data_IF_779343116699
#
_entry.id   IF_779343116699
#
_cell.length_a   1.000
_cell.length_b   1.000
_cell.length_c   1.000
_cell.angle_alpha   90.00
_cell.angle_beta   90.00
_cell.angle_gamma   90.00
#
_symmetry.space_group_name_H-M   'P 1'
#
loop_
_entity.id
_entity.type
_entity.pdbx_description
1 polymer ?
#
# COMPACT_ATOMS: atom_id res chain seq x y z
N UNK A 1 36.52 -31.59 -37.23
CA UNK A 1 37.73 -30.30 -36.78
C UNK A 1 36.99 -29.73 -37.29
N UNK A 2 36.68 -28.34 -36.91
CA UNK A 2 36.85 -28.01 -35.51
C UNK A 2 35.93 -26.60 -35.15
N UNK A 3 35.11 -26.57 -34.40
CA UNK A 3 34.15 -25.91 -33.22
C UNK A 3 34.13 -24.46 -33.56
N UNK A 4 32.69 -24.62 -33.61
CA UNK A 4 32.38 -22.97 -32.55
C UNK A 4 32.06 -21.63 -33.32
N UNK A 5 30.35 -21.55 -33.21
CA UNK A 5 30.21 -20.08 -31.81
C UNK A 5 28.57 -20.47 -31.71
N UNK A 6 28.33 -20.89 -30.62
CA UNK A 6 26.62 -20.66 -30.10
C UNK A 6 27.00 -18.85 -29.80
N UNK A 7 25.93 -18.12 -30.25
CA UNK A 7 25.62 -17.43 -29.82
C UNK A 7 25.35 -17.42 -28.22
N UNK A 8 25.76 -16.50 -27.55
CA UNK A 8 25.87 -17.37 -25.91
C UNK A 8 24.50 -16.25 -25.69
N UNK A 9 23.83 -17.03 -24.57
CA UNK A 9 22.71 -16.68 -23.88
C UNK A 9 22.73 -14.82 -23.28
N UNK A 10 23.01 -13.82 -23.84
CA UNK A 10 22.74 -12.68 -23.42
C UNK A 10 21.49 -12.16 -23.74
N UNK A 11 20.90 -11.41 -22.48
CA UNK A 11 20.12 -10.40 -22.44
C UNK A 11 18.49 -10.60 -22.54
N UNK A 12 17.77 -10.94 -21.10
CA UNK A 12 16.90 -10.59 -21.08
C UNK A 12 16.57 -10.62 -19.29
N UNK A 13 17.52 -11.05 -18.49
CA UNK A 13 17.63 -10.45 -17.01
C UNK A 13 16.72 -9.04 -17.24
N UNK A 14 15.93 -8.41 -16.79
CA UNK A 14 14.86 -7.04 -16.44
C UNK A 14 15.49 -6.98 -14.91
N UNK A 15 16.49 -6.66 -14.74
CA UNK A 15 16.83 -6.47 -13.67
C UNK A 15 15.52 -5.34 -12.63
N UNK A 16 15.06 -6.16 -12.09
CA UNK A 16 13.55 -5.40 -11.06
C UNK A 16 13.95 -4.08 -10.51
N UNK A 17 13.28 -3.45 -10.18
CA UNK A 17 14.01 -2.05 -9.75
C UNK A 17 13.64 -2.39 -8.24
N UNK A 18 14.58 -2.04 -7.14
CA UNK A 18 14.79 -2.12 -5.62
C UNK A 18 13.53 -1.65 -4.77
N UNK A 19 12.63 -1.17 -5.87
CA UNK A 19 11.07 -0.89 -5.39
C UNK A 19 10.24 -2.14 -5.74
N UNK A 20 10.36 -2.66 -6.79
CA UNK A 20 9.93 -4.06 -7.56
C UNK A 20 10.47 -5.12 -6.24
N UNK A 21 11.69 -5.14 -6.36
CA UNK A 21 12.04 -6.20 -5.26
C UNK A 21 11.63 -6.27 -3.93
N UNK A 22 11.06 -5.16 -3.40
CA UNK A 22 10.67 -4.38 -1.86
C UNK A 22 9.52 -4.75 -1.76
N UNK A 23 8.90 -4.49 -3.21
CA UNK A 23 6.98 -5.19 -2.76
C UNK A 23 6.93 -6.15 -2.68
N UNK A 24 7.65 -7.15 -3.91
CA UNK A 24 7.15 -8.78 -4.06
C UNK A 24 7.51 -8.99 -1.96
N UNK A 25 9.04 -9.01 -1.74
CA UNK A 25 8.93 -9.34 -0.41
C UNK A 25 8.18 -9.15 0.39
N UNK A 26 8.11 -7.73 0.31
CA UNK A 26 7.02 -7.02 1.39
C UNK A 26 5.67 -7.65 1.71
N UNK A 27 4.93 -8.12 0.21
CA UNK A 27 3.71 -8.95 -0.08
C UNK A 27 3.81 -10.46 0.54
N UNK A 28 4.87 -10.69 -0.14
CA UNK A 28 5.56 -12.23 0.96
C UNK A 28 5.08 -12.37 2.73
N UNK A 29 5.64 -11.13 3.17
CA UNK A 29 6.25 -11.29 4.54
C UNK A 29 4.65 -10.59 5.11
N UNK A 30 4.24 -9.77 4.37
CA UNK A 30 2.08 -9.52 4.78
C UNK A 30 1.13 -11.05 4.85
N UNK A 31 1.80 -11.79 3.35
CA UNK A 31 0.36 -12.70 3.73
C UNK A 31 1.13 -13.73 4.85
N UNK A 32 1.85 -14.29 5.33
CA UNK A 32 2.26 -14.83 6.14
C UNK A 32 1.88 -13.84 7.94
N UNK A 33 2.20 -12.51 7.88
CA UNK A 33 1.58 -11.75 8.82
C UNK A 33 0.31 -11.42 9.21
N UNK A 34 -0.20 -11.49 8.54
CA UNK A 34 -1.89 -11.49 8.16
C UNK A 34 -2.97 -12.39 8.60
N UNK A 35 -2.05 -13.85 7.94
CA UNK A 35 -2.79 -14.76 8.35
C UNK A 35 -2.84 -15.45 10.14
N UNK A 36 -1.15 -14.94 10.29
CA UNK A 36 -0.44 -15.41 11.70
C UNK A 36 -1.81 -14.48 12.70
N UNK A 37 -1.71 -13.07 12.38
CA UNK A 37 -2.87 -12.27 13.03
C UNK A 37 -4.01 -11.99 13.13
N UNK A 38 -4.64 -13.21 12.13
CA UNK A 38 -5.84 -12.89 12.25
C UNK A 38 -6.51 -11.57 11.57
N UNK A 39 -5.69 -10.80 10.83
CA UNK A 39 -6.15 -9.21 10.53
C UNK A 39 -6.40 -8.85 9.33
N UNK A 40 -6.83 -9.91 8.58
CA UNK A 40 -7.68 -9.78 7.34
C UNK A 40 -8.60 -8.52 7.33
N UNK A 41 -9.82 -8.64 7.90
CA UNK A 41 -10.71 -7.30 8.31
C UNK A 41 -10.80 -6.00 7.88
N UNK A 42 -9.29 -6.00 9.29
CA UNK A 42 -8.88 -4.27 9.43
C UNK A 42 -8.01 -3.89 8.41
N UNK A 43 -7.06 -4.80 7.66
CA UNK A 43 -6.43 -4.38 6.47
C UNK A 43 -7.26 -3.79 5.57
N UNK A 44 -8.21 -4.18 4.97
CA UNK A 44 -9.20 -4.14 3.92
C UNK A 44 -9.76 -2.60 4.35
N UNK A 45 -10.13 -2.48 5.84
CA UNK A 45 -11.46 -1.09 6.21
C UNK A 45 -10.18 -0.15 5.75
N UNK A 46 -8.70 -0.67 6.61
CA UNK A 46 -8.07 0.63 6.51
C UNK A 46 -7.80 1.09 5.30
N UNK A 47 -7.34 0.48 3.72
CA UNK A 47 -7.49 0.96 2.71
C UNK A 47 -8.69 1.60 2.13
N UNK A 48 -9.59 0.75 2.14
CA UNK A 48 -10.67 1.96 1.98
C UNK A 48 -10.89 3.02 2.53
N UNK A 49 -10.71 3.28 4.05
CA UNK A 49 -10.86 4.74 4.62
C UNK A 49 -9.89 5.70 3.97
N UNK A 50 -8.80 5.06 3.52
CA UNK A 50 -7.57 5.94 3.02
C UNK A 50 -8.34 6.59 1.74
N UNK A 51 -8.88 5.26 1.00
CA UNK A 51 -9.29 5.88 -0.65
C UNK A 51 -10.68 6.57 -0.47
N UNK A 52 -11.48 5.89 0.66
CA UNK A 52 -12.63 6.70 0.47
C UNK A 52 -12.94 8.47 0.50
N UNK A 53 -11.97 9.17 1.31
CA UNK A 53 -11.60 10.51 1.09
C UNK A 53 -11.46 11.19 -0.22
N UNK A 54 -11.69 10.35 -1.38
CA UNK A 54 -11.29 11.51 -2.35
C UNK A 54 -12.40 11.89 -2.72
N UNK A 55 -12.51 13.49 -3.52
CA UNK A 55 -13.45 14.48 -4.20
C UNK A 55 -13.29 14.57 -5.70
N UNK A 56 -13.84 14.28 -6.14
CA UNK A 56 -14.04 14.68 -8.05
C UNK A 56 -14.26 15.82 -8.45
N UNK A 57 -14.50 16.32 -7.17
CA UNK A 57 -14.63 18.31 -7.66
C UNK A 57 -13.42 19.05 -6.95
N UNK A 58 -12.81 18.50 -6.40
CA UNK A 58 -10.93 18.82 -6.01
C UNK A 58 -10.24 18.01 -7.33
N UNK A 59 -9.19 19.41 -7.20
CA UNK A 59 -8.33 18.83 -8.91
C UNK A 59 -7.03 18.50 -8.61
N UNK A 60 -6.43 19.20 -7.21
CA UNK A 60 -5.49 19.34 -6.76
C UNK A 60 -4.92 17.95 -5.56
N UNK A 61 -3.48 17.80 -5.48
CA UNK A 61 -3.16 17.06 -5.04
C UNK A 61 -2.60 17.21 -4.04
N UNK A 62 -2.67 17.38 -2.63
CA UNK A 62 -3.08 16.50 -1.85
C UNK A 62 -4.85 16.32 -1.78
N UNK A 63 -5.08 17.69 -1.84
CA UNK A 63 -6.64 18.36 -1.64
C UNK A 63 -7.55 17.17 -1.61
N UNK A 64 -7.65 16.81 -2.49
CA UNK A 64 -8.77 15.84 -3.32
C UNK A 64 -8.64 14.60 -2.54
N UNK A 65 -7.82 14.47 -1.69
CA UNK A 65 -8.02 12.76 -0.66
C UNK A 65 -8.01 11.78 -1.48
N UNK A 66 -8.09 10.60 -1.41
CA UNK A 66 -8.00 9.32 -2.13
C UNK A 66 -6.64 8.61 -1.36
N UNK A 67 -6.29 7.23 -2.31
CA UNK A 67 -5.21 6.63 -1.43
C UNK A 67 -4.13 7.10 -1.62
N UNK A 68 -3.35 7.82 -0.62
CA UNK A 68 -2.37 8.99 -0.59
C UNK A 68 -1.89 8.56 0.79
N UNK A 69 -2.34 7.93 1.59
CA UNK A 69 -2.03 7.54 2.93
C UNK A 69 -2.00 8.19 3.84
N UNK A 70 -2.64 9.31 3.69
CA UNK A 70 -2.91 10.23 4.62
C UNK A 70 -3.49 9.68 6.21
N UNK A 71 -4.48 8.60 5.91
CA UNK A 71 -5.12 8.26 7.14
C UNK A 71 -4.26 8.01 8.52
N UNK A 72 -2.90 7.76 8.11
CA UNK A 72 -2.24 7.46 9.38
C UNK A 72 -1.82 8.56 10.20
N UNK A 73 -2.49 9.59 9.90
CA UNK A 73 -2.29 11.09 10.55
C UNK A 73 -3.36 11.41 11.64
N UNK A 74 -3.02 11.87 12.71
CA UNK A 74 -3.96 12.24 13.64
C UNK A 74 -5.22 12.90 12.44
N UNK A 75 -4.91 13.91 11.99
CA UNK A 75 -5.88 14.91 11.19
C UNK A 75 -6.62 13.69 10.35
N UNK A 76 -6.75 12.75 10.07
CA UNK A 76 -7.94 11.63 9.51
C UNK A 76 -8.30 10.90 10.33
N UNK A 77 -7.00 9.82 10.79
CA UNK A 77 -7.09 8.52 11.78
C UNK A 77 -8.16 8.98 13.57
N UNK A 78 -8.04 10.00 13.62
CA UNK A 78 -9.35 10.63 14.95
C UNK A 78 -10.67 11.02 14.12
N UNK A 79 -10.73 10.56 12.80
CA UNK A 79 -12.50 10.56 12.61
C UNK A 79 -13.41 9.70 13.39
N UNK A 80 -14.08 9.90 13.38
CA UNK A 80 -15.07 8.98 14.24
C UNK A 80 -15.27 7.52 13.51
N UNK A 81 -15.64 7.67 11.82
CA UNK A 81 -15.58 6.98 11.16
C UNK A 81 -14.07 5.53 11.01
N UNK A 82 -13.22 6.58 11.18
CA UNK A 82 -11.99 5.44 11.46
C UNK A 82 -11.00 5.19 12.86
N UNK A 83 -12.12 4.92 13.68
CA UNK A 83 -12.36 4.42 14.94
C UNK A 83 -11.48 3.49 15.34
N UNK A 84 -10.69 2.83 15.54
CA UNK A 84 -9.51 1.58 15.93
C UNK A 84 -8.91 1.08 14.98
N UNK A 85 -8.61 2.03 13.57
CA UNK A 85 -7.91 1.48 12.69
C UNK A 85 -6.03 1.89 13.04
N UNK A 86 -6.20 2.59 13.91
CA UNK A 86 -4.85 2.89 14.49
C UNK A 86 -4.19 1.67 14.54
N UNK A 87 -4.87 0.36 15.43
CA UNK A 87 -4.10 -0.94 14.94
C UNK A 87 -3.67 -1.43 14.05
N UNK A 88 -4.15 -1.36 12.81
CA UNK A 88 -3.56 -1.56 11.61
C UNK A 88 -2.75 -0.88 11.04
N UNK A 89 -2.77 0.25 11.05
CA UNK A 89 -0.90 1.64 11.53
C UNK A 89 -0.30 0.99 11.82
N UNK A 90 -0.38 0.49 13.45
CA UNK A 90 0.36 -0.11 13.93
C UNK A 90 0.90 -1.10 13.56
N UNK A 91 0.14 -2.33 12.58
CA UNK A 91 1.06 -3.49 11.83
C UNK A 91 1.75 -3.15 10.75
N UNK A 92 1.19 -2.30 10.26
CA UNK A 92 2.27 -1.76 8.77
C UNK A 92 3.60 -0.88 9.19
N UNK A 93 3.45 -0.33 10.92
CA UNK A 93 4.87 0.48 10.32
C UNK A 93 5.95 -0.39 10.51
N UNK A 94 6.19 -1.50 11.08
CA UNK A 94 7.47 -2.13 11.01
C UNK A 94 7.57 -2.75 9.52
N UNK A 95 6.50 -2.78 8.98
CA UNK A 95 7.06 -2.90 7.30
C UNK A 95 7.81 -1.61 6.40
N UNK A 96 6.85 -0.96 7.13
CA UNK A 96 7.16 0.45 6.53
C UNK A 96 8.45 0.76 6.66
N UNK A 97 8.95 0.51 8.01
CA UNK A 97 10.30 1.15 8.51
C UNK A 97 11.67 -0.31 7.43
N UNK A 98 10.99 -1.61 7.14
CA UNK A 98 11.90 -2.57 6.74
C UNK A 98 11.99 -2.17 4.97
N UNK A 99 10.60 -1.64 4.41
CA UNK A 99 10.75 -1.04 3.23
C UNK A 99 10.47 -0.15 2.52
N UNK A 100 11.73 0.85 3.20
CA UNK A 100 11.32 2.12 2.24
C UNK A 100 11.27 2.98 1.55
N UNK A 101 11.44 1.95 0.20
CA UNK A 101 10.95 2.01 -1.33
C UNK A 101 9.55 2.22 -1.82
N UNK A 102 8.73 1.61 -0.50
CA UNK A 102 7.20 1.53 -0.77
C UNK A 102 6.74 2.84 0.22
N UNK A 103 6.10 3.48 -0.59
CA UNK A 103 5.23 4.82 0.04
C UNK A 103 4.35 4.37 1.04
N UNK A 104 3.77 4.73 2.10
CA UNK A 104 2.66 4.60 3.02
C UNK A 104 1.28 4.55 2.54
N UNK A 105 1.30 5.14 1.23
CA UNK A 105 0.09 4.95 0.84
C UNK A 105 0.17 3.54 -0.74
N UNK A 106 1.03 2.94 -1.22
CA UNK A 106 1.40 1.73 -1.97
C UNK A 106 1.06 0.56 -0.64
N UNK A 107 1.66 0.86 0.21
CA UNK A 107 1.91 -0.16 1.62
C UNK A 107 0.36 -0.81 2.36
N UNK A 108 -0.33 0.51 2.50
CA UNK A 108 -1.91 0.39 3.14
C UNK A 108 -2.51 -0.53 1.90
N UNK A 109 -2.68 -0.11 0.24
CA UNK A 109 -3.25 -0.77 -0.52
C UNK A 109 -2.62 -2.06 -0.83
N UNK A 110 -1.10 -2.27 -0.40
CA UNK A 110 -1.02 -3.37 -0.90
C UNK A 110 -1.08 -4.74 0.41
N UNK A 111 -1.23 -4.17 1.65
CA UNK A 111 -1.61 -5.39 2.60
C UNK A 111 -3.12 -5.62 2.64
N UNK A 112 -4.22 -4.81 2.29
CA UNK A 112 -5.35 -4.37 1.49
C UNK A 112 -5.90 -5.68 0.38
N UNK A 113 -4.82 -5.65 -0.38
CA UNK A 113 -5.19 -6.68 -1.59
C UNK A 113 -4.54 -7.85 -1.58
N UNK A 114 -3.02 -7.86 -0.49
CA UNK A 114 -2.47 -9.41 0.09
C UNK A 114 -3.72 -9.93 0.92
N UNK A 115 -4.40 -9.19 1.80
CA UNK A 115 -5.30 -9.73 2.89
C UNK A 115 -6.69 -10.06 2.11
N UNK A 116 -7.36 -9.42 0.76
CA UNK A 116 -8.19 -10.28 -0.28
C UNK A 116 -7.62 -11.48 -0.75
N UNK A 117 -6.25 -11.74 -0.75
CA UNK A 117 -6.24 -12.97 -1.30
C UNK A 117 -5.95 -14.06 -0.49
N UNK A 118 -5.41 -13.64 1.05
CA UNK A 118 -5.19 -14.97 1.46
C UNK A 118 -6.81 -15.09 2.60
N UNK A 119 -7.67 -14.30 2.28
CA UNK A 119 -9.28 -14.72 2.97
C UNK A 119 -9.89 -15.83 1.63
N UNK A 120 -9.07 -16.02 0.91
CA UNK A 120 -9.15 -17.22 -0.22
C UNK A 120 -10.24 -15.82 -1.37
N UNK A 121 -10.17 -14.93 -1.44
CA UNK A 121 -10.65 -13.35 -2.62
C UNK A 121 -10.07 -13.84 -4.16
N UNK A 122 -10.17 -13.13 -5.09
CA UNK A 122 -9.48 -13.21 -6.11
C UNK A 122 -8.30 -12.20 -6.20
N UNK A 123 -7.16 -12.53 -6.74
CA UNK A 123 -6.14 -11.68 -6.89
C UNK A 123 -6.17 -10.21 -7.70
N UNK A 124 -6.05 -9.21 -6.92
CA UNK A 124 -6.09 -8.09 -7.39
C UNK A 124 -5.26 -7.37 -8.30
N UNK A 125 -5.47 -7.14 -9.15
CA UNK A 125 -4.55 -6.37 -10.42
C UNK A 125 -4.27 -4.55 -10.13
N UNK A 126 -3.54 -5.08 -9.24
CA UNK A 126 -2.79 -3.56 -8.46
C UNK A 126 -1.45 -3.23 -9.06
N UNK A 127 -1.49 -1.83 -8.53
CA UNK A 127 -0.85 -0.68 -9.95
C UNK A 127 -0.05 0.03 -8.08
N UNK A 128 1.06 0.24 -8.54
CA UNK A 128 1.70 0.87 -7.47
C UNK A 128 2.46 1.63 -7.76
N UNK A 129 3.10 2.74 -7.30
CA UNK A 129 3.87 4.01 -7.86
C UNK A 129 3.11 5.12 -7.18
N UNK A 130 2.40 4.83 -5.95
CA UNK A 130 1.35 5.85 -5.68
C UNK A 130 2.37 6.93 -4.68
N UNK A 131 2.14 8.16 -4.29
CA UNK A 131 3.12 9.38 -3.55
C UNK A 131 2.25 9.29 -2.35
N UNK A 132 2.76 9.24 -1.07
CA UNK A 132 1.98 9.54 0.14
C UNK A 132 2.34 10.91 0.33
N UNK A 133 1.63 11.26 1.04
CA UNK A 133 1.37 12.69 1.80
C UNK A 133 2.46 12.63 2.55
N UNK A 134 3.03 13.81 3.22
CA UNK A 134 4.24 14.00 4.43
C UNK A 134 3.86 14.16 5.36
N UNK A 135 2.84 14.93 5.98
CA UNK A 135 2.09 15.58 6.80
C UNK A 135 0.60 15.89 7.13
N UNK A 136 0.26 16.00 8.59
CA UNK A 136 -1.13 15.82 8.92
C UNK A 136 -1.63 17.17 8.60
N UNK A 137 -0.67 18.19 7.91
CA UNK A 137 -1.38 19.24 7.07
C UNK A 137 -2.46 18.90 6.01
N UNK A 138 -1.54 17.53 5.41
CA UNK A 138 -2.12 17.36 3.87
C UNK A 138 -3.74 16.62 3.99
N UNK A 139 -3.97 16.34 5.27
CA UNK A 139 -5.06 15.49 5.82
C UNK A 139 -5.99 16.22 4.87
N UNK A 140 -7.21 15.62 4.78
CA UNK A 140 -8.63 15.70 4.49
C UNK A 140 -9.36 16.83 5.52
N UNK A 141 -10.03 17.49 5.47
CA UNK A 141 -10.70 18.32 6.56
C UNK A 141 -12.33 17.74 6.73
N UNK A 142 -12.22 17.66 7.69
CA UNK A 142 -13.88 16.51 8.67
C UNK A 142 -15.13 17.55 8.04
N UNK A 143 -15.01 18.67 7.95
CA UNK A 143 -16.43 19.50 7.59
C UNK A 143 -17.25 19.42 6.55
N UNK A 144 -16.73 18.27 5.62
CA UNK A 144 -16.88 18.44 4.45
C UNK A 144 -17.90 16.77 3.92
N UNK A 145 -17.69 15.58 5.19
CA UNK A 145 -17.71 14.29 5.05
C UNK A 145 -18.46 13.70 5.99
N UNK A 146 -18.86 14.26 7.28
CA UNK A 146 -19.98 13.51 8.01
C UNK A 146 -21.18 14.03 7.54
#
# INVERSE_FOLDING_TARGET
>A
AVMGNACSDGCFGMLASKKVTQLRACKEELKKFIDSKNCHPIMVRLAWHDSGTYDQRIKDFPARGGANGAIRFPGELNFGANAGLDKAKGFLEPFAAKYPEISWADLIQLASATAIECAGGPVIDMRYGRVAVQSDADCVKSASRE
#
